data_IF_972068307393
#
_entry.id   IF_972068307393
#
_cell.length_a   1.000
_cell.length_b   1.000
_cell.length_c   1.000
_cell.angle_alpha   90.00
_cell.angle_beta   90.00
_cell.angle_gamma   90.00
#
_symmetry.space_group_name_H-M   'P 1'
#
loop_
_entity.id
_entity.type
_entity.pdbx_description
1 polymer ?
#
# COMPACT_ATOMS: atom_id res chain seq x y z
N UNK A 1 -7.19 5.08 -15.42
CA UNK A 1 -5.74 4.27 -15.08
C UNK A 1 -4.49 5.27 -16.20
N UNK A 2 -3.82 5.52 -15.46
CA UNK A 2 -2.42 6.16 -16.42
C UNK A 2 -1.18 4.96 -15.42
N UNK A 3 -0.02 5.27 -16.91
CA UNK A 3 1.22 4.66 -16.69
C UNK A 3 2.14 5.71 -16.56
N UNK A 4 3.30 5.12 -15.72
CA UNK A 4 4.49 5.88 -16.01
C UNK A 4 5.11 5.52 -17.03
N UNK A 5 5.45 6.39 -17.91
CA UNK A 5 5.98 5.84 -19.44
C UNK A 5 7.73 6.95 -19.68
N UNK A 6 8.61 6.53 -19.78
CA UNK A 6 9.29 4.80 -19.38
C UNK A 6 8.45 4.01 -18.23
N UNK A 7 8.69 2.89 -18.13
CA UNK A 7 9.04 2.26 -16.70
C UNK A 7 10.19 2.31 -16.89
N UNK A 8 10.99 2.19 -15.34
CA UNK A 8 12.52 1.68 -14.95
C UNK A 8 12.31 0.46 -15.26
N UNK A 9 13.76 -0.11 -15.55
CA UNK A 9 14.34 -1.10 -15.69
C UNK A 9 14.26 -2.21 -14.19
N UNK A 10 13.44 -2.83 -14.08
CA UNK A 10 13.23 -3.76 -12.81
C UNK A 10 14.93 -3.88 -11.93
N UNK A 11 15.79 -3.77 -12.46
CA UNK A 11 16.96 -3.92 -11.96
C UNK A 11 17.83 -2.60 -10.75
N UNK A 12 17.18 -1.70 -12.09
CA UNK A 12 17.10 -0.23 -11.69
C UNK A 12 15.96 0.29 -10.62
N UNK A 13 15.34 -0.49 -10.36
CA UNK A 13 13.72 0.39 -9.12
C UNK A 13 14.37 0.33 -8.09
N UNK A 14 15.24 -1.02 -7.14
CA UNK A 14 16.05 -0.67 -6.16
C UNK A 14 16.59 0.80 -5.55
N UNK A 15 17.20 1.54 -7.23
CA UNK A 15 18.07 2.67 -6.71
C UNK A 15 16.86 3.66 -6.00
N UNK A 16 15.55 3.86 -6.33
CA UNK A 16 14.74 4.76 -6.03
C UNK A 16 13.91 4.52 -4.75
N UNK A 17 14.11 2.88 -4.10
CA UNK A 17 14.20 2.63 -2.51
C UNK A 17 15.48 3.15 -1.48
N UNK A 18 16.62 3.11 -1.99
CA UNK A 18 17.56 3.31 -1.58
C UNK A 18 17.91 4.97 -0.83
N UNK A 19 17.27 6.11 -1.39
CA UNK A 19 17.36 7.12 -1.18
C UNK A 19 17.21 7.23 0.10
N UNK A 20 17.98 8.18 0.89
CA UNK A 20 18.20 8.42 2.17
C UNK A 20 17.21 8.92 2.97
N UNK A 21 15.95 9.79 2.12
CA UNK A 21 14.58 10.14 2.38
C UNK A 21 13.33 9.16 2.78
N UNK A 22 13.71 7.89 2.65
CA UNK A 22 12.94 7.12 3.08
C UNK A 22 12.41 6.83 4.41
N UNK A 23 11.90 7.47 5.80
CA UNK A 23 11.76 7.65 6.73
C UNK A 23 11.39 6.55 7.61
N UNK A 24 10.77 5.69 6.97
CA UNK A 24 10.49 4.09 7.47
C UNK A 24 11.50 2.98 7.44
N UNK A 25 12.62 3.20 7.07
CA UNK A 25 14.17 2.45 7.02
C UNK A 25 15.10 2.73 8.55
N UNK A 26 14.86 4.37 8.64
CA UNK A 26 15.81 5.19 9.65
C UNK A 26 15.31 4.36 11.27
N UNK A 27 15.88 3.15 11.56
CA UNK A 27 15.70 3.06 12.98
C UNK A 27 16.45 3.33 13.75
N UNK A 28 17.69 4.25 13.53
CA UNK A 28 18.09 5.18 14.20
C UNK A 28 17.73 6.39 14.85
N UNK A 29 16.26 7.11 14.50
CA UNK A 29 15.30 8.24 15.46
C UNK A 29 15.84 8.09 16.75
N UNK A 30 16.36 9.12 17.03
CA UNK A 30 16.12 9.91 18.28
C UNK A 30 15.52 9.61 19.27
N UNK A 31 14.82 9.39 20.66
CA UNK A 31 13.90 8.93 21.48
C UNK A 31 12.33 9.81 21.10
N UNK A 32 12.99 11.00 20.85
CA UNK A 32 11.05 11.85 21.05
C UNK A 32 10.69 11.67 19.38
N UNK A 33 11.43 11.61 18.42
CA UNK A 33 10.91 11.28 17.16
C UNK A 33 10.59 9.62 16.98
N UNK A 34 11.35 8.82 17.33
CA UNK A 34 10.59 7.39 17.06
C UNK A 34 9.33 7.29 18.07
N UNK A 35 9.34 8.12 19.32
CA UNK A 35 8.12 8.01 20.11
C UNK A 35 6.78 8.36 18.96
N UNK A 36 7.12 9.74 18.33
CA UNK A 36 6.10 10.09 17.40
C UNK A 36 6.14 9.55 16.39
N UNK A 37 6.94 9.07 15.66
CA UNK A 37 6.34 7.97 14.53
C UNK A 37 5.85 6.88 14.75
N UNK A 38 6.04 6.10 16.02
CA UNK A 38 5.44 5.16 16.66
C UNK A 38 3.76 5.46 16.53
N UNK A 39 3.91 6.30 17.38
CA UNK A 39 2.60 7.40 17.74
C UNK A 39 1.35 7.16 16.29
N UNK A 40 2.11 8.18 15.38
CA UNK A 40 1.44 8.02 14.21
C UNK A 40 1.37 6.64 13.05
N UNK A 41 1.93 5.96 13.41
CA UNK A 41 1.76 4.62 13.08
C UNK A 41 0.70 3.78 13.54
N UNK A 42 0.67 3.66 14.87
CA UNK A 42 -0.27 2.90 15.99
C UNK A 42 -1.48 3.54 15.04
N UNK A 43 -1.94 4.89 15.16
CA UNK A 43 -2.99 5.55 14.78
C UNK A 43 -3.28 5.29 13.50
N UNK A 44 -2.78 5.63 12.38
CA UNK A 44 -2.76 5.11 11.10
C UNK A 44 -3.59 3.53 10.93
N UNK A 45 -2.61 2.39 11.60
CA UNK A 45 -2.84 1.30 11.78
C UNK A 45 -4.39 1.15 11.85
N UNK A 46 -5.14 1.97 13.15
CA UNK A 46 -5.86 2.09 14.00
C UNK A 46 -7.31 2.73 13.61
N UNK A 47 -6.78 3.48 12.20
CA UNK A 47 -7.99 3.99 11.08
C UNK A 47 -7.89 2.98 10.10
N UNK A 48 -7.50 2.48 9.87
CA UNK A 48 -7.33 1.16 8.46
C UNK A 48 -7.57 0.53 8.67
N UNK A 49 -7.82 -0.23 10.14
CA UNK A 49 -8.39 -1.26 10.44
C UNK A 49 -9.91 -1.10 11.02
N UNK A 50 -10.07 -0.10 11.64
CA UNK A 50 -11.44 0.52 11.78
C UNK A 50 -12.19 0.64 10.55
N UNK A 51 -11.60 1.06 9.40
CA UNK A 51 -12.51 0.83 8.37
C UNK A 51 -12.82 0.43 7.65
N UNK A 52 -12.10 -1.19 7.65
CA UNK A 52 -12.27 -2.22 7.27
C UNK A 52 -12.81 -3.69 7.97
N UNK A 53 -12.93 -3.29 9.40
CA UNK A 53 -13.03 -4.68 10.90
C UNK A 53 -14.45 -5.13 10.23
N UNK A 54 -15.70 -4.50 9.73
CA UNK A 54 -16.78 -5.02 9.77
C UNK A 54 -16.96 -5.91 8.85
N UNK A 55 -15.87 -5.97 7.54
CA UNK A 55 -16.08 -6.46 6.43
C UNK A 55 -14.79 -7.50 6.44
N UNK A 56 -14.13 -7.88 7.73
CA UNK A 56 -12.85 -9.11 7.81
C UNK A 56 -13.87 -10.24 8.26
N UNK A 57 -13.74 -11.51 7.80
CA UNK A 57 -13.61 -12.55 8.40
C UNK A 57 -12.43 -12.96 8.85
N UNK A 58 -12.42 -13.22 10.28
CA UNK A 58 -11.25 -14.26 10.99
C UNK A 58 -10.72 -15.70 10.32
N UNK A 59 -9.62 -15.65 9.71
CA UNK A 59 -9.06 -16.41 9.06
C UNK A 59 -7.60 -16.29 8.64
N UNK A 60 -7.05 -16.63 7.42
CA UNK A 60 -5.84 -16.11 6.90
C UNK A 60 -6.17 -15.01 6.25
N UNK A 61 -4.98 -14.40 6.06
CA UNK A 61 -5.05 -12.44 5.83
C UNK A 61 -3.47 -12.88 5.12
N UNK A 62 -3.78 -12.15 3.76
CA UNK A 62 -2.63 -11.79 3.02
C UNK A 62 -2.41 -9.96 3.18
N UNK A 63 -1.16 -9.42 3.52
CA UNK A 63 -0.68 -7.99 3.01
C UNK A 63 0.16 -8.11 2.20
N UNK A 64 -0.38 -7.55 1.37
CA UNK A 64 1.01 -7.50 -0.21
C UNK A 64 1.28 -5.90 0.12
N UNK A 65 2.72 -6.20 -0.48
CA UNK A 65 3.54 -4.90 0.43
C UNK A 65 3.93 -4.72 1.88
N UNK A 66 3.82 -5.62 2.32
CA UNK A 66 4.12 -6.10 3.72
C UNK A 66 4.93 -5.05 4.52
N UNK A 67 5.72 -4.51 3.58
CA UNK A 67 6.97 -3.45 4.14
C UNK A 67 7.92 -4.29 5.49
N UNK A 68 7.94 -4.01 6.90
CA UNK A 68 8.08 -4.13 7.42
C UNK A 68 7.92 -5.00 9.10
N UNK A 69 6.33 -5.37 8.53
CA UNK A 69 5.46 -6.15 8.67
C UNK A 69 4.59 -6.04 9.99
N UNK A 70 4.60 -4.59 10.02
CA UNK A 70 3.42 -3.93 11.26
C UNK A 70 2.28 -4.17 11.59
N UNK A 71 1.27 -4.23 10.13
CA UNK A 71 0.52 -4.45 10.15
C UNK A 71 0.32 -5.89 10.20
N UNK A 72 1.47 -7.26 9.86
CA UNK A 72 1.00 -8.54 10.08
C UNK A 72 0.99 -8.56 11.28
N UNK A 73 1.77 -8.28 12.44
CA UNK A 73 1.97 -7.78 13.40
C UNK A 73 0.83 -7.81 14.16
N UNK A 74 0.24 -6.80 14.01
CA UNK A 74 -0.82 -5.96 14.30
C UNK A 74 -2.22 -6.85 14.10
N UNK A 75 -2.64 -7.55 13.00
CA UNK A 75 -3.45 -8.68 12.70
C UNK A 75 -3.23 -10.25 13.33
N UNK A 76 -1.83 -10.28 13.79
CA UNK A 76 -1.99 -11.32 14.30
C UNK A 76 -1.89 -11.47 15.92
N UNK A 77 -1.65 -10.26 16.56
CA UNK A 77 -2.42 -9.17 17.90
C UNK A 77 -4.03 -9.70 17.93
N UNK A 78 -4.57 -9.73 17.02
CA UNK A 78 -5.86 -9.82 17.13
C UNK A 78 -6.93 -11.26 16.26
N UNK A 79 -6.32 -12.21 15.93
CA UNK A 79 -6.46 -13.41 16.14
C UNK A 79 -6.38 -13.94 14.17
N UNK A 80 -5.92 -13.10 13.90
CA UNK A 80 -5.64 -13.55 12.24
C UNK A 80 -4.35 -14.31 11.69
N UNK A 81 -4.30 -15.39 11.14
CA UNK A 81 -3.29 -15.99 10.28
C UNK A 81 -3.11 -15.20 9.40
N UNK A 82 -1.50 -14.26 9.68
CA UNK A 82 -1.48 -13.18 9.06
C UNK A 82 -0.39 -13.63 8.33
N UNK A 83 0.02 -13.48 7.06
CA UNK A 83 0.84 -13.60 5.87
C UNK A 83 1.50 -12.06 5.29
N UNK A 84 2.74 -12.13 4.78
CA UNK A 84 3.14 -10.80 4.10
C UNK A 84 3.85 -11.46 2.89
N UNK A 85 3.87 -10.30 1.65
CA UNK A 85 4.34 -10.60 0.57
C UNK A 85 5.27 -9.12 0.45
N UNK A 86 6.79 -8.76 0.36
CA UNK A 86 7.46 -7.99 0.15
C UNK A 86 8.97 -8.49 -0.76
N UNK A 87 9.31 -7.62 -1.63
CA UNK A 87 10.36 -8.24 -1.79
C UNK A 87 11.91 -7.78 -1.70
N UNK A 88 11.62 -6.82 -0.90
CA UNK A 88 12.52 -6.39 0.48
C UNK A 88 12.92 -7.11 1.38
N UNK A 89 12.07 -7.62 2.10
CA UNK A 89 12.21 -8.62 3.10
C UNK A 89 12.96 -9.90 2.75
N UNK A 90 13.28 -10.13 4.09
CA UNK A 90 13.64 -10.88 4.15
C UNK A 90 12.68 -12.52 4.43
N UNK A 91 12.91 -13.55 3.56
CA UNK A 91 11.64 -14.46 3.68
C UNK A 91 11.90 -15.56 4.51
N UNK A 92 10.47 -15.50 5.51
CA UNK A 92 10.11 -16.60 6.01
C UNK A 92 9.21 -17.55 6.37
N UNK A 93 8.58 -18.35 6.88
CA UNK A 93 7.91 -19.15 6.91
C UNK A 93 6.55 -18.31 6.78
N UNK A 94 6.36 -16.84 7.41
CA UNK A 94 4.88 -16.37 7.02
C UNK A 94 5.37 -14.68 5.66
N UNK A 95 6.57 -14.68 5.46
CA UNK A 95 6.68 -13.68 4.84
C UNK A 95 7.45 -14.37 3.30
N UNK A 96 6.89 -14.18 1.85
CA UNK A 96 7.04 -14.61 0.73
C UNK A 96 8.25 -13.21 0.15
N UNK A 97 8.66 -13.32 -0.71
CA UNK A 97 9.08 -12.12 -1.82
C UNK A 97 8.25 -12.06 -2.84
N UNK A 98 7.19 -12.88 -3.37
CA UNK A 98 6.46 -12.42 -4.65
C UNK A 98 4.76 -13.21 -4.25
N UNK A 99 4.09 -12.72 -4.60
CA UNK A 99 2.97 -13.10 -4.72
C UNK A 99 2.58 -13.98 -5.24
N UNK A 100 3.45 -14.76 -6.43
CA UNK A 100 3.76 -16.17 -7.19
C UNK A 100 4.42 -17.04 -6.72
N UNK A 101 4.85 -16.81 -5.31
CA UNK A 101 5.65 -18.17 -4.75
C UNK A 101 4.63 -19.27 -4.20
N UNK A 102 4.82 -20.57 -4.38
CA UNK A 102 3.89 -21.35 -4.68
C UNK A 102 3.53 -21.65 -3.21
N UNK A 103 4.03 -21.11 -2.24
CA UNK A 103 4.09 -21.55 -0.38
C UNK A 103 2.74 -21.12 0.02
N UNK A 104 2.45 -20.04 -1.17
CA UNK A 104 0.80 -19.07 -0.91
C UNK A 104 -0.30 -19.84 -1.53
N UNK A 105 -0.24 -20.55 -2.45
CA UNK A 105 -0.96 -21.34 -3.38
C UNK A 105 -2.00 -22.10 -2.75
N UNK A 106 -1.47 -22.87 -1.71
CA UNK A 106 -3.10 -23.63 -0.89
C UNK A 106 -3.59 -23.14 0.60
N UNK A 107 -2.78 -21.80 0.94
CA UNK A 107 -3.47 -21.09 2.16
C UNK A 107 -4.95 -20.62 1.93
N UNK A 108 -5.41 -20.27 0.56
CA UNK A 108 -6.88 -19.69 0.81
C UNK A 108 -7.37 -19.07 1.70
N UNK A 109 -6.90 -17.64 1.61
CA UNK A 109 -6.82 -16.06 2.08
C UNK A 109 -8.27 -15.80 2.05
N UNK A 110 -8.93 -15.35 3.39
CA UNK A 110 -10.45 -14.67 4.08
C UNK A 110 -9.74 -13.30 3.36
N UNK A 111 -8.89 -12.80 3.83
CA UNK A 111 -8.71 -11.47 2.95
C UNK A 111 -7.03 -10.69 2.72
N UNK A 112 -7.10 -10.32 1.28
CA UNK A 112 -6.01 -9.66 0.60
C UNK A 112 -6.10 -8.51 1.34
N UNK A 113 -5.09 -7.60 1.78
CA UNK A 113 -4.65 -5.79 1.98
C UNK A 113 -3.49 -5.59 0.90
N UNK A 114 -3.81 -4.32 0.33
CA UNK A 114 -3.03 -4.41 -0.78
C UNK A 114 -2.96 -2.85 0.09
N UNK A 115 -1.77 -2.22 0.48
CA UNK A 115 -1.60 -0.83 1.43
C UNK A 115 -0.60 -0.11 0.51
N UNK A 116 -1.21 0.86 -0.27
CA UNK A 116 0.12 2.24 -1.50
C UNK A 116 0.76 0.68 -1.60
N UNK A 117 0.90 -0.21 -2.26
CA UNK A 117 2.04 -1.45 -2.95
C UNK A 117 1.38 -1.67 -4.57
N UNK A 118 -0.04 -1.76 -4.79
CA UNK A 118 -0.31 -2.14 -6.15
C UNK A 118 0.22 -1.53 -7.35
N UNK A 119 0.49 -0.14 -6.79
CA UNK A 119 1.14 1.08 -7.90
C UNK A 119 2.61 0.46 -8.04
N UNK A 120 3.07 0.34 -7.44
CA UNK A 120 4.58 -0.44 -7.74
C UNK A 120 4.79 -1.57 -8.95
N UNK A 121 3.74 -2.32 -9.13
CA UNK A 121 3.58 -3.96 -8.99
C UNK A 121 3.99 -3.79 -11.31
N UNK A 122 5.08 -4.38 -11.74
CA UNK A 122 5.13 -4.36 -12.91
C UNK A 122 4.01 -5.25 -13.84
N UNK A 123 3.59 -6.07 -13.60
CA UNK A 123 2.37 -6.58 -14.19
C UNK A 123 1.08 -6.55 -13.60
N UNK A 124 0.30 -5.34 -13.44
CA UNK A 124 -0.33 -5.18 -12.84
C UNK A 124 -2.09 -6.36 -12.43
N UNK A 125 -2.16 -6.52 -14.07
CA UNK A 125 -3.40 -7.59 -14.54
C UNK A 125 -2.84 -8.93 -13.85
N UNK A 126 -1.72 -9.41 -14.14
CA UNK A 126 -1.27 -11.00 -13.38
C UNK A 126 -1.15 -10.80 -11.88
N UNK A 127 -0.84 -9.70 -11.54
CA UNK A 127 -1.11 -9.56 -9.79
C UNK A 127 -2.44 -9.28 -9.44
N UNK A 128 -3.46 -9.01 -10.05
CA UNK A 128 -4.71 -8.98 -9.85
C UNK A 128 -5.55 -10.67 -9.98
N UNK A 129 -4.95 -11.24 -10.84
CA UNK A 129 -5.46 -12.59 -11.23
C UNK A 129 -4.79 -13.22 -10.33
N UNK A 130 -3.66 -13.42 -9.76
CA UNK A 130 -3.13 -14.28 -8.58
C UNK A 130 -3.61 -13.75 -7.07
N UNK A 131 -4.24 -12.70 -7.05
CA UNK A 131 -5.35 -12.35 -6.07
C UNK A 131 -6.37 -12.93 -5.93
N UNK A 132 -6.41 -13.09 -7.35
CA UNK A 132 -8.29 -13.99 -7.43
C UNK A 132 -7.93 -15.67 -6.97
N UNK A 133 -6.79 -16.08 -7.68
CA UNK A 133 -6.61 -17.85 -7.31
C UNK A 133 -6.42 -18.05 -5.74
N UNK A 134 -5.74 -16.71 -5.06
CA UNK A 134 -5.00 -17.24 -3.58
C UNK A 134 -6.00 -17.08 -3.08
N UNK A 135 -7.35 -16.25 -3.37
CA UNK A 135 -8.40 -15.83 -2.35
C UNK A 135 -9.34 -16.85 -2.35
N UNK A 136 -9.75 -17.40 -0.89
CA UNK A 136 -10.67 -18.26 -1.04
C UNK A 136 -11.89 -17.53 -1.38
N UNK A 137 -12.87 -18.62 -1.41
CA UNK A 137 -14.88 -18.06 -1.94
C UNK A 137 -15.02 -17.38 -1.21
N UNK A 138 -15.70 -16.25 -1.63
CA UNK A 138 -16.11 -14.88 -0.52
C UNK A 138 -15.16 -14.26 0.03
N UNK A 139 -14.01 -14.18 -0.65
CA UNK A 139 -13.15 -13.34 0.25
C UNK A 139 -12.57 -11.85 -0.25
N UNK A 140 -12.15 -11.25 0.57
CA UNK A 140 -12.13 -9.70 0.63
C UNK A 140 -10.67 -9.34 0.19
N UNK A 141 -10.96 -8.42 -1.01
CA UNK A 141 -9.58 -7.71 -1.39
C UNK A 141 -9.48 -6.27 -0.71
N UNK A 142 -8.27 -5.62 -0.15
CA UNK A 142 -8.67 -4.16 0.48
C UNK A 142 -7.56 -3.83 -0.81
N UNK A 143 -7.79 -2.22 -0.88
CA UNK A 143 -6.96 -1.74 -2.10
C UNK A 143 -6.38 -0.02 -1.43
N UNK A 144 -5.76 -0.05 -1.26
CA UNK A 144 -5.41 1.62 -1.31
C UNK A 144 -4.28 2.13 -2.27
N UNK A 145 -5.00 2.95 -2.92
CA UNK A 145 -3.70 3.67 -4.13
C UNK A 145 -3.86 5.27 -3.82
N UNK A 146 -2.72 6.01 -4.20
CA UNK A 146 -3.27 7.21 -5.03
C UNK A 146 -4.42 7.60 -5.68
N UNK A 147 -4.90 8.49 -5.17
CA UNK A 147 -6.37 8.93 -6.37
C UNK A 147 -6.08 9.90 -7.36
N UNK A 148 -4.84 9.81 -8.46
CA UNK A 148 -4.95 11.17 -9.53
C UNK A 148 -5.81 12.26 -9.72
N UNK A 149 -7.11 11.84 -9.32
CA UNK A 149 -8.37 12.85 -9.34
C UNK A 149 -9.13 13.78 -8.14
N UNK A 150 -7.84 13.55 -7.32
CA UNK A 150 -8.02 13.94 -5.56
C UNK A 150 -8.11 15.75 -6.13
N UNK A 151 -8.96 16.68 -5.04
CA UNK A 151 -8.42 17.98 -4.71
C UNK A 151 -7.09 18.16 -4.71
N UNK A 152 -6.26 17.36 -3.83
CA UNK A 152 -4.50 17.49 -3.77
C UNK A 152 -4.18 17.00 -5.02
N UNK A 153 -4.24 16.01 -5.58
CA UNK A 153 -3.58 16.16 -7.59
C UNK A 153 -4.01 16.83 -8.01
N UNK A 154 -4.96 17.65 -8.13
CA UNK A 154 -5.48 18.80 -8.65
C UNK A 154 -4.96 20.44 -8.14
N UNK A 155 -4.19 20.42 -7.28
CA UNK A 155 -3.73 21.53 -6.65
C UNK A 155 -2.61 21.42 -6.37
N UNK A 156 -1.79 20.31 -6.01
CA UNK A 156 -0.30 20.58 -6.27
C UNK A 156 0.01 20.28 -7.28
N UNK A 157 -0.46 19.17 -8.41
CA UNK A 157 -0.40 19.67 -10.63
C UNK A 157 0.75 18.31 -9.97
N UNK A 158 1.84 18.95 -10.86
CA UNK A 158 3.58 18.21 -10.93
C UNK A 158 4.12 18.08 -9.34
N UNK A 159 3.58 18.57 -8.90
CA UNK A 159 4.74 18.73 -7.60
C UNK A 159 4.03 17.22 -6.39
N UNK A 160 2.30 17.21 -6.81
CA UNK A 160 1.62 15.78 -6.09
C UNK A 160 2.72 15.10 -5.13
N UNK A 161 2.95 14.76 -4.20
CA UNK A 161 3.87 13.65 -3.79
C UNK A 161 2.93 11.70 -4.27
N UNK A 162 1.86 12.38 -4.30
CA UNK A 162 1.34 10.61 -5.02
C UNK A 162 1.37 10.51 -5.64
N UNK A 163 2.00 11.44 -7.01
CA UNK A 163 2.57 10.86 -8.46
C UNK A 163 3.87 9.55 -7.64
N UNK A 164 4.91 10.41 -7.32
CA UNK A 164 6.00 9.79 -6.29
C UNK A 164 6.68 8.27 -7.32
N UNK A 165 7.14 8.92 -8.76
CA UNK A 165 7.76 8.59 -10.21
C UNK A 165 9.14 8.74 -9.85
N UNK A 166 9.72 8.11 -9.98
CA UNK A 166 9.26 6.83 -11.19
C UNK A 166 8.76 5.43 -10.10
N UNK A 167 8.93 5.26 -9.24
CA UNK A 167 8.51 4.25 -7.97
C UNK A 167 7.02 3.39 -8.31
N UNK A 168 6.58 4.67 -8.34
CA UNK A 168 4.41 4.60 -8.89
C UNK A 168 4.69 4.46 -10.50
N UNK A 169 4.62 2.80 -10.73
CA UNK A 169 4.61 2.54 -12.13
C UNK A 169 3.28 2.87 -13.05
N UNK A 170 1.78 2.29 -11.92
CA UNK A 170 0.42 2.78 -12.03
C UNK A 170 0.04 4.09 -11.19
N UNK A 171 -0.77 4.95 -11.90
CA UNK A 171 -1.76 6.13 -10.71
C UNK A 171 -3.58 5.34 -11.49
N UNK A 172 -4.12 5.94 -10.09
CA UNK A 172 -5.02 5.17 -10.47
C UNK A 172 -5.92 6.56 -9.81
N UNK A 173 -7.27 6.16 -10.83
CA UNK A 173 -8.58 6.98 -9.90
C UNK A 173 -9.62 5.80 -9.69
N UNK A 174 -10.62 6.39 -8.76
CA UNK A 174 -11.49 5.05 -8.23
C UNK A 174 -11.86 4.29 -9.18
N UNK A 175 -12.30 4.82 -10.47
CA UNK A 175 -13.70 4.11 -11.55
C UNK A 175 -12.24 3.43 -12.19
N UNK A 176 -11.01 3.66 -12.61
CA UNK A 176 -10.17 3.02 -12.85
C UNK A 176 -9.58 1.93 -12.28
N UNK A 177 -9.12 1.52 -10.57
CA UNK A 177 -9.15 1.08 -9.98
C UNK A 177 -10.35 0.29 -9.83
N UNK A 178 -11.36 0.59 -9.50
CA UNK A 178 -12.71 -0.67 -9.90
C UNK A 178 -12.56 -1.41 -11.20
N UNK A 179 -12.68 -0.59 -12.77
CA UNK A 179 -12.43 -1.66 -13.39
C UNK A 179 -11.54 -2.79 -13.93
N UNK A 180 -10.22 -2.21 -13.54
CA UNK A 180 -8.93 -2.99 -13.28
C UNK A 180 -9.88 -4.62 -12.87
N UNK A 181 -10.08 -4.21 -11.14
CA UNK A 181 -10.54 -5.40 -10.33
C UNK A 181 -11.81 -6.04 -10.93
N UNK A 182 -12.97 -5.67 -11.37
CA UNK A 182 -14.13 -6.05 -12.31
C UNK A 182 -13.81 -6.85 -13.51
N UNK A 183 -12.88 -7.02 -14.32
CA UNK A 183 -12.47 -7.18 -15.69
C UNK A 183 -11.84 -8.79 -14.96
N UNK A 184 -10.99 -8.58 -13.86
CA UNK A 184 -10.34 -10.12 -13.02
C UNK A 184 -11.52 -10.34 -12.34
N UNK A 185 -12.73 -10.26 -12.76
CA UNK A 185 -13.81 -10.97 -11.53
C UNK A 185 -14.03 -10.96 -10.13
N UNK A 186 -13.82 -9.86 -9.81
CA UNK A 186 -14.21 -9.10 -8.06
C UNK A 186 -15.27 -7.95 -8.60
N UNK A 187 -15.90 -8.19 -7.62
CA UNK A 187 -17.18 -7.33 -7.42
C UNK A 187 -16.65 -6.43 -6.22
N UNK A 188 -17.06 -5.14 -6.87
CA UNK A 188 -16.98 -4.37 -6.06
C UNK A 188 -17.41 -3.59 -4.93
N UNK A 189 -17.27 -3.75 -3.58
CA UNK A 189 -18.15 -3.64 -2.58
C UNK A 189 -17.95 -2.28 -2.08
N UNK A 190 -17.12 -1.24 -1.64
CA UNK A 190 -17.12 0.10 -1.06
C UNK A 190 -15.93 0.81 -1.37
N UNK A 191 -15.78 2.36 -1.39
CA UNK A 191 -14.28 3.05 -1.47
C UNK A 191 -14.86 4.07 -0.01
N UNK A 192 -13.88 3.83 0.26
CA UNK A 192 -13.47 5.08 1.74
C UNK A 192 -12.28 6.13 1.68
N UNK A 193 -12.12 7.84 1.75
CA UNK A 193 -10.79 7.97 1.59
C UNK A 193 -10.32 7.43 3.23
N UNK A 194 -9.10 7.35 3.04
CA UNK A 194 -7.69 7.55 3.92
C UNK A 194 -7.00 9.02 4.18
N UNK A 195 -7.96 9.52 4.94
CA UNK A 195 -7.56 11.23 5.65
C UNK A 195 -6.29 10.91 6.05
N UNK A 196 -5.48 10.48 6.70
CA UNK A 196 -4.49 10.66 7.35
C UNK A 196 -3.31 10.16 5.94
N UNK A 197 -3.65 9.56 5.35
CA UNK A 197 -2.57 9.20 4.14
C UNK A 197 -2.37 10.56 2.91
N UNK A 198 -3.95 10.46 2.86
CA UNK A 198 -3.96 11.98 2.15
C UNK A 198 -2.96 13.05 2.40
N UNK A 199 -3.17 13.50 4.27
CA UNK A 199 -2.61 14.63 4.95
C UNK A 199 -0.86 14.25 4.86
N UNK A 200 -0.71 13.28 4.92
CA UNK A 200 0.54 12.80 4.50
C UNK A 200 1.59 13.14 3.01
N UNK A 201 0.16 12.68 2.08
CA UNK A 201 0.94 13.44 1.00
C UNK A 201 0.59 14.64 0.46
N UNK A 202 -0.19 15.47 1.03
CA UNK A 202 -0.21 16.91 0.70
C UNK A 202 1.25 17.10 1.69
N UNK A 203 1.63 16.85 2.80
CA UNK A 203 2.78 17.45 3.60
C UNK A 203 3.37 17.30 2.94
N UNK A 204 4.28 16.24 1.88
CA UNK A 204 5.19 16.13 1.62
C UNK A 204 5.11 16.89 -0.29
N UNK A 205 4.04 17.30 -0.70
CA UNK A 205 3.51 18.25 -1.54
C UNK A 205 3.84 19.40 -1.39
N UNK A 206 3.45 19.72 -0.04
CA UNK A 206 4.00 21.53 0.51
C UNK A 206 5.62 21.31 0.35
N UNK A 207 6.25 20.53 1.10
CA UNK A 207 7.73 19.91 0.78
C UNK A 207 8.35 20.37 -0.15
N UNK A 208 7.56 19.80 -1.39
CA UNK A 208 8.13 19.45 -2.88
C UNK A 208 8.17 21.28 -3.41
N UNK A 209 6.99 21.87 -2.76
CA UNK A 209 6.76 23.17 -3.21
C UNK A 209 7.70 24.25 -2.58
N UNK A 210 8.68 23.58 -1.39
CA UNK A 210 9.60 24.35 -1.20
C UNK A 210 8.99 25.61 0.29
N UNK A 211 7.33 25.11 0.60
CA UNK A 211 6.98 25.45 1.59
C UNK A 211 7.36 25.28 3.06
N UNK A 212 7.83 26.83 3.50
CA UNK A 212 8.81 26.89 4.78
C UNK A 212 7.51 26.51 6.14
N UNK A 213 6.32 26.19 5.94
CA UNK A 213 5.72 25.66 7.05
C UNK A 213 4.38 24.61 6.24
N UNK A 214 5.00 23.42 5.80
CA UNK A 214 4.34 22.46 5.41
C UNK A 214 3.15 22.14 6.59
N UNK A 215 3.17 21.69 7.25
CA UNK A 215 2.15 21.37 8.24
C UNK A 215 0.61 22.25 8.19
N UNK A 216 0.98 23.32 7.66
CA UNK A 216 0.18 24.29 8.53
C UNK A 216 -1.33 24.97 6.88
N UNK A 217 0.04 23.87 5.73
CA UNK A 217 -0.42 24.28 4.54
C UNK A 217 -1.15 22.58 3.62
N UNK A 218 -0.99 22.06 4.32
CA UNK A 218 -1.50 20.74 4.21
C UNK A 218 -2.73 19.91 4.18
#
# INVERSE_FOLDING_TARGET
LLKTDPFPPKEEIQKYYKAEDYLSHNSKLDGLFSFFYRLFRAINFKLKYNSIKHLLTQGSLLDFGCGEGYFLKQMNNKGYSSYGVDPFRNKSKKISHSIFDEELSDVGFKTITAWHSIEHVYDLEKTIIRFHDVLSENGLVVVAAPNYNSYDAKYYKHLWAGYDTPRHLWHFNKTGLRKVFERNKFIFHSAYPLFIDAYYASFLSEKYKGSKLPILRS
#
